data_IF_887144920394
#
_entry.id   IF_887144920394
#
_cell.length_a   1.000
_cell.length_b   1.000
_cell.length_c   1.000
_cell.angle_alpha   90.00
_cell.angle_beta   90.00
_cell.angle_gamma   90.00
#
_symmetry.space_group_name_H-M   'P 1'
#
loop_
_entity.id
_entity.type
_entity.pdbx_description
1 polymer ?
#
# COMPACT_ATOMS: atom_id res chain seq x y z
N UNK A 1 2.05 -2.06 -10.47
CA UNK A 1 1.96 -3.96 -9.93
C UNK A 1 0.50 -4.02 -9.69
N UNK A 2 -0.54 -4.55 -10.32
CA UNK A 2 -1.95 -4.70 -9.44
C UNK A 2 -1.61 -5.82 -8.63
N UNK A 3 -2.05 -5.46 -7.23
CA UNK A 3 -2.35 -6.48 -6.02
C UNK A 3 -2.67 -7.94 -6.62
N UNK A 4 -1.97 -8.56 -6.22
CA UNK A 4 -2.67 -10.38 -6.72
C UNK A 4 -4.23 -10.42 -5.90
N UNK A 5 -5.07 -9.76 -5.64
CA UNK A 5 -6.28 -10.12 -5.25
C UNK A 5 -6.32 -11.73 -5.14
N UNK A 6 -6.85 -12.31 -3.96
CA UNK A 6 -7.16 -14.01 -4.04
C UNK A 6 -7.67 -14.53 -5.49
N UNK A 7 -7.16 -14.86 -5.98
CA UNK A 7 -7.54 -15.85 -7.14
C UNK A 7 -7.42 -17.21 -6.56
N UNK A 8 -8.38 -17.93 -6.20
CA UNK A 8 -8.39 -19.60 -5.85
C UNK A 8 -8.52 -20.17 -7.10
N UNK A 9 -7.61 -20.50 -7.26
CA UNK A 9 -7.65 -21.54 -8.55
C UNK A 9 -7.36 -22.92 -7.94
N UNK A 10 -8.86 -23.59 -7.99
CA UNK A 10 -8.59 -24.71 -7.94
C UNK A 10 -8.46 -25.71 -8.98
N UNK A 11 -7.36 -26.35 -8.80
CA UNK A 11 -6.74 -27.54 -9.68
C UNK A 11 -7.66 -28.62 -8.69
N UNK A 12 -8.64 -29.31 -9.84
CA UNK A 12 -9.66 -30.19 -9.25
C UNK A 12 -10.45 -29.52 -8.25
N UNK A 13 -11.85 -29.41 -9.22
CA UNK A 13 -12.62 -28.96 -8.40
C UNK A 13 -13.49 -29.56 -7.61
N UNK A 14 -13.88 -29.87 -6.32
CA UNK A 14 -15.21 -29.62 -5.98
C UNK A 14 -15.93 -28.31 -5.97
N UNK A 15 -17.10 -28.53 -6.67
CA UNK A 15 -18.12 -26.79 -6.72
C UNK A 15 -18.65 -26.78 -5.64
N UNK A 16 -17.49 -25.51 -4.94
CA UNK A 16 -17.89 -24.83 -3.73
C UNK A 16 -19.34 -23.99 -3.87
N UNK A 17 -19.97 -23.79 -3.13
CA UNK A 17 -21.59 -23.64 -2.91
C UNK A 17 -21.64 -22.10 -2.18
N UNK A 18 -20.48 -21.70 -1.49
CA UNK A 18 -20.32 -20.35 -0.60
C UNK A 18 -19.23 -20.26 -0.69
N UNK A 19 -18.74 -18.53 -1.16
CA UNK A 19 -17.89 -18.06 -1.12
C UNK A 19 -17.52 -17.01 -0.12
N UNK A 20 -17.07 -16.47 0.74
CA UNK A 20 -16.66 -15.07 1.61
C UNK A 20 -15.57 -14.52 1.69
N UNK A 21 -15.36 -13.34 1.92
CA UNK A 21 -14.22 -12.45 2.05
C UNK A 21 -14.69 -11.78 3.27
N UNK A 22 -13.52 -11.74 4.02
CA UNK A 22 -13.60 -10.64 5.49
C UNK A 22 -12.47 -10.34 5.55
N UNK A 23 -12.43 -9.34 6.35
CA UNK A 23 -11.24 -8.50 7.17
C UNK A 23 -10.62 -8.66 8.42
N UNK A 24 -9.67 -8.85 8.82
CA UNK A 24 -9.45 -8.68 9.81
C UNK A 24 -9.24 -7.42 10.74
N UNK A 25 -10.23 -7.29 11.71
CA UNK A 25 -10.38 -6.27 12.61
C UNK A 25 -9.10 -5.86 13.42
N UNK A 26 -8.82 -4.91 13.47
CA UNK A 26 -7.47 -4.67 14.03
C UNK A 26 -7.76 -4.31 15.46
N UNK A 27 -9.28 -3.52 15.97
CA UNK A 27 -9.21 -3.60 17.71
C UNK A 27 -9.89 -4.76 18.29
N UNK A 28 -10.35 -5.99 17.56
CA UNK A 28 -11.19 -7.27 18.23
C UNK A 28 -10.20 -8.34 17.80
N UNK A 29 -9.35 -8.21 16.66
CA UNK A 29 -8.55 -9.72 16.06
C UNK A 29 -9.43 -10.48 15.30
N UNK A 30 -10.86 -10.23 15.06
CA UNK A 30 -11.95 -10.75 14.47
C UNK A 30 -11.97 -10.42 13.28
N UNK A 31 -12.53 -11.77 12.22
CA UNK A 31 -12.92 -10.99 10.77
C UNK A 31 -13.66 -10.89 10.62
N UNK A 32 -14.31 -9.74 10.15
CA UNK A 32 -15.91 -8.90 9.54
C UNK A 32 -16.14 -9.84 7.72
N UNK A 33 -16.94 -10.33 7.59
CA UNK A 33 -17.58 -10.00 6.32
C UNK A 33 -17.42 -8.56 5.76
N UNK A 34 -17.06 -8.55 4.16
CA UNK A 34 -17.32 -7.17 3.41
C UNK A 34 -18.14 -7.85 2.85
N UNK A 35 -18.86 -6.11 2.91
CA UNK A 35 -20.05 -6.09 2.30
C UNK A 35 -19.74 -5.35 1.31
N UNK A 36 -20.66 -5.91 -0.47
CA UNK A 36 -20.71 -5.37 -1.50
C UNK A 36 -20.86 -3.54 -1.45
N UNK A 37 -19.55 -3.09 -2.11
CA UNK A 37 -20.10 -1.23 -2.12
C UNK A 37 -19.74 -0.89 -3.37
N UNK A 38 -19.69 0.55 -4.06
CA UNK A 38 -19.18 1.07 -4.77
C UNK A 38 -17.67 0.82 -5.29
N UNK A 39 -16.96 0.12 -4.09
CA UNK A 39 -15.35 0.33 -4.42
C UNK A 39 -14.93 -1.26 -4.00
N UNK A 40 -16.21 -2.18 -3.77
CA UNK A 40 -15.56 -3.44 -2.99
C UNK A 40 -16.51 -4.35 -4.07
N UNK A 41 -16.44 -5.59 -4.48
CA UNK A 41 -16.90 -6.37 -5.15
C UNK A 41 -16.60 -7.71 -4.94
N UNK A 42 -17.55 -8.75 -5.06
CA UNK A 42 -17.31 -10.39 -4.49
C UNK A 42 -17.57 -10.75 -6.00
N UNK A 43 -16.88 -11.40 -6.85
CA UNK A 43 -17.12 -11.81 -7.88
C UNK A 43 -17.40 -13.54 -7.82
N UNK A 44 -18.17 -13.96 -8.60
CA UNK A 44 -18.96 -15.49 -8.70
C UNK A 44 -17.59 -16.55 -8.47
N UNK A 45 -16.69 -15.91 -9.70
CA UNK A 45 -15.32 -16.57 -9.26
C UNK A 45 -15.02 -17.16 -8.06
N UNK A 46 -15.50 -16.18 -7.16
CA UNK A 46 -14.28 -15.75 -5.43
C UNK A 46 -13.46 -14.90 -5.72
N UNK A 47 -13.17 -13.64 -6.40
CA UNK A 47 -12.02 -12.70 -7.01
C UNK A 47 -13.02 -11.90 -6.25
N UNK A 48 -12.14 -11.49 -5.30
CA UNK A 48 -12.58 -9.74 -4.32
C UNK A 48 -11.31 -8.58 -4.84
N UNK A 49 -12.47 -7.99 -5.64
CA UNK A 49 -12.13 -6.79 -6.19
C UNK A 49 -12.08 -5.72 -4.88
N UNK A 50 -11.38 -5.03 -4.48
CA UNK A 50 -11.21 -3.35 -4.18
C UNK A 50 -10.44 -2.61 -5.13
N UNK A 51 -11.23 -1.26 -5.59
CA UNK A 51 -11.32 -0.03 -5.77
C UNK A 51 -11.22 0.95 -5.48
N UNK A 52 -10.15 1.76 -5.73
CA UNK A 52 -9.32 3.01 -5.30
C UNK A 52 -8.95 2.63 -3.73
N UNK A 53 -8.14 1.36 -3.70
CA UNK A 53 -7.37 1.12 -2.56
C UNK A 53 -6.04 2.41 -1.79
N UNK A 54 -6.72 2.74 -0.66
CA UNK A 54 -5.93 3.74 0.49
C UNK A 54 -5.43 3.19 1.13
N UNK A 55 -4.57 3.17 1.82
CA UNK A 55 -4.12 2.92 3.38
C UNK A 55 -4.67 2.55 3.98
N UNK A 56 -5.92 3.00 4.39
CA UNK A 56 -7.33 1.91 5.63
C UNK A 56 -7.40 0.62 5.10
N UNK A 57 -7.17 0.67 3.74
CA UNK A 57 -7.68 -0.71 3.21
C UNK A 57 -6.39 -1.87 3.59
N UNK A 58 -5.32 -1.28 3.92
CA UNK A 58 -4.67 -2.37 4.23
C UNK A 58 -5.15 -3.36 5.30
N UNK A 59 -3.99 -4.49 5.23
CA UNK A 59 -4.97 -5.77 6.78
C UNK A 59 -4.61 -6.78 5.49
N UNK A 60 -5.11 -7.87 6.92
CA UNK A 60 -5.37 -9.10 6.67
C UNK A 60 -6.74 -9.51 6.41
N UNK A 61 -7.07 -10.37 5.09
CA UNK A 61 -7.92 -10.93 4.65
C UNK A 61 -8.30 -12.35 4.26
N UNK A 62 -9.34 -12.37 4.89
CA UNK A 62 -9.68 -13.90 4.99
C UNK A 62 -10.67 -14.35 3.28
N UNK A 63 -9.93 -14.93 2.71
CA UNK A 63 -10.60 -15.71 1.39
C UNK A 63 -11.30 -17.14 1.59
N UNK A 64 -12.65 -17.23 2.00
CA UNK A 64 -12.94 -19.25 2.20
C UNK A 64 -14.11 -19.27 1.63
N UNK A 65 -14.06 -20.27 1.08
CA UNK A 65 -15.19 -21.34 0.26
C UNK A 65 -15.46 -22.74 0.76
N UNK A 66 -16.88 -22.69 1.03
CA UNK A 66 -17.16 -23.99 1.55
C UNK A 66 -18.04 -24.58 0.61
N UNK A 67 -18.66 -26.12 0.50
CA UNK A 67 -19.24 -26.57 0.00
C UNK A 67 -20.71 -26.76 0.73
N UNK A 68 -20.68 -26.46 2.08
CA UNK A 68 -21.40 -26.81 3.37
C UNK A 68 -21.56 -28.11 4.08
N UNK A 69 -20.37 -29.05 3.91
CA UNK A 69 -20.28 -30.62 4.32
C UNK A 69 -18.76 -30.16 4.89
N UNK A 70 -18.50 -30.27 5.75
CA UNK A 70 -17.13 -30.23 6.33
C UNK A 70 -16.75 -28.83 7.14
N UNK A 71 -15.19 -28.54 7.29
CA UNK A 71 -14.61 -27.80 7.02
C UNK A 71 -14.20 -26.66 6.46
N UNK A 72 -14.64 -25.72 6.07
CA UNK A 72 -14.64 -25.38 4.06
C UNK A 72 -12.86 -24.74 4.32
N UNK A 73 -12.80 -24.12 2.83
CA UNK A 73 -10.99 -24.15 2.66
C UNK A 73 -11.52 -23.02 3.13
N UNK A 74 -9.87 -22.32 3.38
CA UNK A 74 -9.57 -20.76 3.62
C UNK A 74 -8.46 -20.67 3.58
N UNK A 75 -7.74 -19.20 3.18
CA UNK A 75 -6.43 -18.60 2.71
C UNK A 75 -6.60 -17.25 3.70
N UNK A 76 -5.55 -17.29 3.99
CA UNK A 76 -5.32 -15.62 4.75
C UNK A 76 -4.15 -14.63 3.81
N UNK A 77 -4.89 -13.79 3.05
CA UNK A 77 -3.64 -12.62 2.17
C UNK A 77 -3.43 -11.32 3.05
N UNK A 78 -2.20 -11.10 3.12
CA UNK A 78 -1.87 -9.81 3.35
C UNK A 78 -1.83 -9.09 2.29
N UNK A 79 -2.86 -7.69 2.09
CA UNK A 79 -2.99 -6.43 1.12
C UNK A 79 -1.70 -5.34 1.98
N UNK A 80 -1.36 -5.16 1.00
CA UNK A 80 -0.51 -4.19 1.66
C UNK A 80 -0.27 -2.86 0.33
N UNK A 81 -0.48 -1.98 0.74
CA UNK A 81 -0.81 -0.62 -0.38
C UNK A 81 0.15 0.58 -0.19
N UNK A 82 1.41 0.46 -1.42
CA UNK A 82 2.40 0.93 -1.56
C UNK A 82 2.00 2.69 -2.46
N UNK A 83 3.06 2.82 -1.87
CA UNK A 83 2.91 4.87 -1.93
C UNK A 83 4.50 5.30 -2.64
N UNK A 84 3.98 5.69 -3.86
CA UNK A 84 5.36 5.98 -4.50
C UNK A 84 5.99 7.22 -3.72
N UNK A 85 7.42 7.49 -3.44
CA UNK A 85 7.94 8.44 -2.94
C UNK A 85 7.32 9.82 -3.39
N UNK A 86 7.00 10.56 -2.33
CA UNK A 86 6.60 11.95 -2.78
C UNK A 86 6.86 12.96 -1.86
N UNK A 87 7.10 14.41 -2.05
CA UNK A 87 7.47 15.47 -0.82
C UNK A 87 6.37 15.56 -0.48
N UNK A 88 6.31 16.09 0.50
CA UNK A 88 5.43 16.46 1.89
C UNK A 88 4.97 18.09 2.14
N UNK A 89 5.81 18.92 1.24
CA UNK A 89 5.70 20.25 1.07
C UNK A 89 6.30 20.07 -0.35
N UNK A 90 5.70 21.56 -0.87
CA UNK A 90 6.57 21.77 -1.57
C UNK A 90 7.95 23.11 -1.21
N UNK A 91 8.96 23.37 -2.13
CA UNK A 91 10.06 23.49 -2.40
C UNK A 91 10.00 25.02 -1.83
N UNK A 92 10.52 25.28 -0.51
CA UNK A 92 10.80 26.92 0.11
C UNK A 92 11.74 27.54 -0.74
N UNK A 93 11.52 29.18 -1.16
CA UNK A 93 12.63 29.70 -1.50
C UNK A 93 13.57 29.96 0.09
N UNK A 94 14.58 29.67 0.34
CA UNK A 94 15.18 30.39 1.56
C UNK A 94 16.70 31.37 0.71
N UNK A 95 16.32 32.31 1.34
CA UNK A 95 17.43 33.87 0.91
C UNK A 95 18.34 34.27 2.64
N UNK A 96 19.15 33.79 2.34
CA UNK A 96 20.85 34.20 2.91
C UNK A 96 21.64 35.42 2.54
N UNK A 97 22.12 35.84 3.58
CA UNK A 97 23.12 36.96 3.74
C UNK A 97 23.90 36.45 3.05
N UNK A 98 25.60 37.30 2.39
CA UNK A 98 26.56 36.60 2.47
C UNK A 98 27.11 36.38 3.54
N UNK A 99 27.90 35.31 4.01
CA UNK A 99 28.78 34.52 4.92
C UNK A 99 27.80 34.12 6.18
N UNK A 100 26.48 34.14 5.77
CA UNK A 100 25.12 32.98 6.55
C UNK A 100 25.41 31.44 6.26
N UNK A 101 24.47 30.70 6.91
CA UNK A 101 24.43 29.62 6.59
C UNK A 101 22.97 29.46 5.71
N UNK A 102 22.96 28.29 5.03
CA UNK A 102 21.46 28.30 4.31
C UNK A 102 21.68 26.84 4.39
N UNK A 103 20.56 26.60 5.33
CA UNK A 103 19.74 25.16 5.31
C UNK A 103 18.89 24.88 4.42
N UNK A 104 18.57 23.69 3.53
CA UNK A 104 17.31 23.33 2.50
C UNK A 104 16.59 21.88 3.50
N UNK A 105 15.29 22.31 3.93
CA UNK A 105 14.54 21.24 3.92
C UNK A 105 13.81 20.44 3.04
N UNK A 106 14.11 19.15 2.89
CA UNK A 106 13.60 18.14 2.09
C UNK A 106 12.70 16.77 3.27
N UNK A 107 11.33 17.07 2.85
CA UNK A 107 10.59 15.83 3.75
C UNK A 107 9.73 15.28 2.76
N UNK A 108 10.16 13.76 2.47
CA UNK A 108 9.98 13.29 1.48
C UNK A 108 9.29 11.67 1.86
N UNK A 109 8.04 11.32 1.86
CA UNK A 109 7.45 10.09 2.28
C UNK A 109 7.13 8.76 1.29
N UNK A 110 6.61 8.05 1.56
CA UNK A 110 6.62 6.49 0.09
C UNK A 110 7.08 5.26 1.14
N UNK A 111 7.44 4.30 0.51
CA UNK A 111 7.47 2.90 0.43
C UNK A 111 9.52 3.55 0.91
N UNK A 112 9.98 2.50 1.39
CA UNK A 112 11.10 1.95 1.17
C UNK A 112 11.73 1.20 0.26
N UNK A 113 13.11 1.16 0.04
CA UNK A 113 13.93 2.49 0.12
C UNK A 113 13.93 3.72 -0.70
N UNK A 114 13.96 4.63 0.21
CA UNK A 114 14.12 6.14 -0.74
C UNK A 114 15.60 6.56 -1.11
N UNK A 115 15.99 6.96 -2.20
CA UNK A 115 17.04 7.29 -2.65
C UNK A 115 16.85 9.26 -3.00
N UNK A 116 17.18 9.61 -1.71
CA UNK A 116 17.32 11.30 -1.94
C UNK A 116 18.61 12.04 -2.59
N UNK A 117 18.18 12.60 -3.70
CA UNK A 117 19.43 13.44 -4.32
C UNK A 117 19.24 15.08 -4.50
N UNK A 118 20.50 15.66 -4.51
CA UNK A 118 20.20 17.45 -4.08
C UNK A 118 21.04 17.93 -5.34
N UNK A 119 20.55 18.29 -6.27
CA UNK A 119 21.05 18.99 -7.45
C UNK A 119 21.07 20.66 -7.03
N UNK A 120 22.05 21.44 -7.48
CA UNK A 120 22.43 22.41 -8.05
C UNK A 120 21.96 22.94 -9.48
N UNK A 121 21.42 23.59 -9.68
CA UNK A 121 20.89 24.39 -11.34
C UNK A 121 20.65 22.61 -11.82
N UNK A 122 19.91 22.04 -11.25
CA UNK A 122 19.61 21.01 -12.05
C UNK A 122 20.72 19.90 -12.69
N UNK A 123 21.61 19.78 -12.30
CA UNK A 123 23.26 19.24 -12.85
C UNK A 123 23.84 18.77 -11.62
N UNK A 124 24.50 19.23 -10.84
CA UNK A 124 25.34 19.20 -9.90
C UNK A 124 25.09 18.18 -9.31
N UNK A 125 25.27 17.99 -8.26
CA UNK A 125 25.07 17.10 -6.92
C UNK A 125 25.42 17.66 -6.11
N UNK A 126 24.94 17.70 -5.01
CA UNK A 126 25.45 18.32 -4.12
C UNK A 126 25.36 17.26 -2.35
N UNK A 127 26.55 16.78 -2.06
CA UNK A 127 26.98 15.88 -1.07
C UNK A 127 26.58 16.47 -0.07
N UNK A 128 25.90 15.90 0.90
CA UNK A 128 25.37 16.30 2.11
C UNK A 128 26.01 17.09 3.45
N UNK A 129 27.91 15.79 3.22
CA UNK A 129 28.61 15.48 3.45
C UNK A 129 30.05 17.03 3.15
N UNK A 130 29.44 17.65 2.30
CA UNK A 130 30.55 18.53 1.95
C UNK A 130 30.19 19.76 1.96
N UNK A 131 30.52 20.36 3.18
CA UNK A 131 30.59 22.20 3.64
C UNK A 131 31.01 23.05 2.71
N UNK A 132 30.45 22.99 1.61
CA UNK A 132 30.56 24.17 0.70
C UNK A 132 30.73 25.81 1.39
N UNK A 133 31.68 25.91 1.97
CA UNK A 133 32.39 27.51 2.23
C UNK A 133 32.38 28.11 1.08
N UNK A 134 31.85 29.21 0.95
CA UNK A 134 31.94 30.45 -0.29
C UNK A 134 32.49 31.81 0.59
#
# INVERSE_FOLDING_TARGET
MPPEFCVTTARNTPRFSTKTASKLRAKSGEYEELRESSYTKLLNNGTLVLQHVKEDREGYYLCQASNGIGTGIGKVVQLRVNSSPYFAAPSRLVTVKKSDTATLHCEVHGDKPITIIWLKGGKIELNPSTNYRY
#
